data_IF_196223832192
#
_entry.id   IF_196223832192
#
_cell.length_a   1.000
_cell.length_b   1.000
_cell.length_c   1.000
_cell.angle_alpha   90.00
_cell.angle_beta   90.00
_cell.angle_gamma   90.00
#
_symmetry.space_group_name_H-M   'P 1'
#
loop_
_entity.id
_entity.type
_entity.pdbx_description
1 polymer ?
#
# COMPACT_ATOMS: atom_id res chain seq x y z
N UNK A 1 1.88 10.77 -11.31
CA UNK A 1 2.19 11.43 -10.10
C UNK A 1 1.37 11.20 -8.68
N UNK A 2 0.03 11.21 -9.13
CA UNK A 2 -0.50 11.06 -8.50
C UNK A 2 -0.47 9.83 -7.28
N UNK A 3 -0.04 8.84 -7.53
CA UNK A 3 0.56 7.18 -6.80
C UNK A 3 1.64 8.30 -5.80
N UNK A 4 2.66 8.46 -5.88
CA UNK A 4 3.74 9.34 -5.21
C UNK A 4 2.68 9.93 -4.00
N UNK A 5 1.82 10.91 -3.98
CA UNK A 5 1.70 11.18 -3.06
C UNK A 5 0.50 10.75 -2.07
N UNK A 6 -0.33 9.75 -2.76
CA UNK A 6 -0.92 8.72 -2.40
C UNK A 6 -0.42 7.48 -1.34
N UNK A 7 0.42 7.29 -1.47
CA UNK A 7 1.40 6.17 -0.51
C UNK A 7 2.85 7.16 -0.34
N UNK A 8 3.59 6.32 0.65
CA UNK A 8 4.63 7.24 1.72
C UNK A 8 5.83 6.96 0.94
N UNK A 9 6.14 7.88 -0.04
CA UNK A 9 7.21 7.64 -1.11
C UNK A 9 7.77 9.06 -0.55
N UNK A 10 7.50 9.97 -0.11
CA UNK A 10 8.30 11.02 0.18
C UNK A 10 8.22 11.52 1.28
N UNK A 11 7.09 10.84 2.07
CA UNK A 11 6.96 10.79 3.90
C UNK A 11 6.57 9.73 4.04
N UNK A 12 7.20 10.01 5.68
CA UNK A 12 7.00 8.59 6.74
C UNK A 12 4.94 8.47 6.95
N UNK A 13 4.83 7.22 6.65
CA UNK A 13 3.23 6.89 6.87
C UNK A 13 3.36 7.23 8.26
N UNK A 14 3.77 7.26 9.30
CA UNK A 14 3.41 8.25 10.31
C UNK A 14 3.17 9.89 10.48
N UNK A 15 3.31 10.88 9.28
CA UNK A 15 2.83 11.85 9.25
C UNK A 15 0.76 11.98 9.25
N UNK A 16 1.22 10.60 8.39
CA UNK A 16 -0.85 10.38 7.61
C UNK A 16 -1.65 10.42 9.16
N UNK A 17 -0.70 9.08 9.86
CA UNK A 17 -1.83 9.06 11.09
C UNK A 17 -2.04 10.08 12.11
N UNK A 18 -0.71 10.82 12.00
CA UNK A 18 -0.61 12.31 12.95
C UNK A 18 -1.44 13.11 12.79
N UNK A 19 -1.41 13.14 11.53
CA UNK A 19 -1.85 14.80 11.18
C UNK A 19 -3.77 14.40 10.42
N UNK A 20 -4.11 13.58 9.79
CA UNK A 20 -5.23 13.00 9.73
C UNK A 20 -6.34 12.36 10.67
N UNK A 21 -7.54 12.16 10.37
CA UNK A 21 -8.58 11.56 10.74
C UNK A 21 -8.06 9.54 11.10
N UNK A 22 -8.26 9.34 12.14
CA UNK A 22 -7.84 7.95 12.13
C UNK A 22 -8.24 6.96 11.10
N UNK A 23 -9.81 7.07 10.39
CA UNK A 23 -10.28 6.14 9.23
C UNK A 23 -9.65 6.62 8.22
N UNK A 24 -9.26 7.99 8.00
CA UNK A 24 -7.91 7.97 6.78
C UNK A 24 -7.17 7.17 6.27
N UNK A 25 -6.02 7.19 7.87
CA UNK A 25 -4.87 5.63 7.93
C UNK A 25 -5.32 4.64 7.60
N UNK A 26 -6.64 4.33 7.58
CA UNK A 26 -6.63 2.93 7.37
C UNK A 26 -7.24 2.63 6.01
N UNK A 27 -7.77 3.77 5.27
CA UNK A 27 -7.84 3.86 4.05
C UNK A 27 -6.66 4.17 2.89
N UNK A 28 -5.39 4.77 3.80
CA UNK A 28 -4.47 4.51 3.39
C UNK A 28 -3.14 3.27 2.85
N UNK A 29 -3.51 2.56 4.29
CA UNK A 29 -3.26 1.12 4.52
C UNK A 29 -4.09 -0.27 3.74
N UNK A 30 -5.36 0.56 3.65
CA UNK A 30 -5.94 -0.38 2.05
C UNK A 30 -5.59 -0.19 0.39
N UNK A 31 -4.84 0.48 0.49
CA UNK A 31 -4.35 0.52 -0.91
C UNK A 31 -2.85 -0.10 -0.81
N UNK A 32 -2.91 -1.62 -1.76
CA UNK A 32 -1.94 -2.38 -1.54
C UNK A 32 -0.29 -1.71 -2.18
N UNK A 33 -0.50 -0.52 -3.11
CA UNK A 33 1.12 0.23 -2.98
C UNK A 33 1.53 0.84 -1.76
N UNK A 34 0.78 1.22 -0.91
CA UNK A 34 1.20 1.59 0.58
C UNK A 34 1.90 0.62 1.23
N UNK A 35 1.02 -0.54 1.26
CA UNK A 35 1.83 -1.75 1.98
C UNK A 35 3.09 -2.46 1.09
N UNK A 36 2.88 -2.10 0.12
CA UNK A 36 4.33 -2.55 -0.87
C UNK A 36 5.23 -1.39 -0.48
N UNK A 37 4.72 -0.03 -0.60
CA UNK A 37 6.14 0.67 -0.30
C UNK A 37 6.67 0.59 0.94
N UNK A 38 6.05 0.57 2.44
CA UNK A 38 6.17 -0.07 3.19
C UNK A 38 7.34 -1.21 3.77
N UNK A 39 6.70 -2.40 2.88
CA UNK A 39 7.60 -3.13 3.12
C UNK A 39 8.90 -3.54 2.42
N UNK A 40 9.25 -2.61 1.17
CA UNK A 40 10.70 -2.14 0.73
C UNK A 40 10.95 -1.08 1.68
N UNK A 41 10.54 0.11 2.60
CA UNK A 41 11.42 0.69 3.63
C UNK A 41 11.87 -0.47 4.83
N UNK A 42 10.98 -1.60 5.12
CA UNK A 42 11.58 -2.71 6.50
C UNK A 42 12.95 -3.07 5.81
N UNK A 43 12.46 -4.07 4.31
CA UNK A 43 13.33 -4.85 3.85
C UNK A 43 15.07 -4.13 3.30
N UNK A 44 14.54 -3.01 2.51
CA UNK A 44 16.13 -2.51 2.27
C UNK A 44 16.30 -1.22 3.11
N UNK A 45 15.65 -0.18 3.53
CA UNK A 45 15.76 0.61 4.31
C UNK A 45 16.33 0.49 6.00
N UNK A 46 15.38 -0.38 6.65
CA UNK A 46 15.20 -0.16 8.08
C UNK A 46 16.75 -0.97 8.52
N UNK A 47 17.28 -1.99 7.53
CA UNK A 47 18.52 -2.82 7.95
C UNK A 47 19.43 -1.41 7.97
N UNK A 48 19.73 -0.43 6.96
CA UNK A 48 20.95 0.25 6.90
C UNK A 48 20.49 1.53 8.25
N UNK A 49 19.68 1.21 9.01
CA UNK A 49 19.82 2.44 10.50
C UNK A 49 20.38 2.04 11.12
N UNK A 50 20.82 3.13 12.04
CA UNK A 50 22.06 2.65 13.61
C UNK A 50 20.92 2.22 14.67
N UNK A 51 21.08 1.93 15.46
CA UNK A 51 20.12 1.33 16.60
C UNK A 51 19.87 2.70 17.15
N UNK A 52 20.27 4.08 17.23
CA UNK A 52 20.24 5.42 17.86
C UNK A 52 18.87 5.83 16.55
N UNK A 53 19.07 5.96 15.17
CA UNK A 53 18.13 6.27 13.98
C UNK A 53 16.95 4.83 13.94
N UNK A 54 16.67 3.67 14.57
CA UNK A 54 15.78 3.38 14.90
C UNK A 54 14.28 3.69 15.64
N UNK A 55 15.18 4.56 16.58
CA UNK A 55 14.39 5.46 18.11
C UNK A 55 13.79 6.29 17.48
N UNK A 56 13.95 7.29 15.60
CA UNK A 56 13.26 8.35 15.51
C UNK A 56 11.52 7.69 15.28
N UNK A 57 10.93 8.87 14.90
CA UNK A 57 9.23 8.63 14.94
C UNK A 57 9.35 8.01 13.20
N UNK A 58 9.80 9.01 12.92
CA UNK A 58 9.83 8.49 11.12
C UNK A 58 10.40 6.87 10.48
N UNK A 59 11.39 6.21 11.45
CA UNK A 59 11.86 4.86 11.03
C UNK A 59 11.09 4.08 11.74
N UNK A 60 9.87 4.02 12.40
CA UNK A 60 9.01 3.10 12.83
C UNK A 60 8.71 1.91 11.87
N UNK A 61 8.81 1.33 12.07
CA UNK A 61 7.88 -0.14 11.17
C UNK A 61 6.44 0.35 11.58
N UNK A 62 5.09 0.28 10.22
CA UNK A 62 4.03 0.05 10.59
C UNK A 62 3.49 -1.07 11.06
N UNK A 63 3.03 -0.85 12.36
CA UNK A 63 2.52 -1.36 13.27
C UNK A 63 1.25 -2.77 12.72
N UNK A 64 1.89 -3.99 12.69
CA UNK A 64 1.31 -5.55 12.40
C UNK A 64 1.26 -5.20 10.34
N UNK A 65 2.48 -4.85 9.66
CA UNK A 65 2.25 -4.29 8.61
C UNK A 65 2.92 -5.91 8.28
N UNK A 66 2.91 -7.18 8.65
CA UNK A 66 3.23 -8.28 8.23
C UNK A 66 2.29 -9.36 8.52
N UNK A 67 1.50 -9.19 9.67
CA UNK A 67 0.48 -9.80 10.48
C UNK A 67 -0.67 -9.37 10.17
N UNK A 68 -1.00 -8.09 9.29
CA UNK A 68 -2.14 -7.85 9.14
C UNK A 68 -2.33 -7.45 8.12
N UNK A 69 -1.67 -6.38 7.49
CA UNK A 69 -1.82 -5.27 6.04
C UNK A 69 -0.77 -6.01 5.23
N UNK A 70 -0.27 -6.70 5.22
CA UNK A 70 0.30 -7.53 4.14
C UNK A 70 -0.39 -8.50 3.38
N UNK A 71 -0.82 -9.77 4.53
CA UNK A 71 -2.50 -10.18 3.88
C UNK A 71 -3.32 -9.27 3.11
N UNK A 72 -4.06 -8.30 3.91
CA UNK A 72 -5.16 -7.12 3.03
C UNK A 72 -4.45 -6.78 1.97
N UNK A 73 -3.27 -6.62 1.72
CA UNK A 73 -2.74 -5.53 0.76
C UNK A 73 -2.59 -6.75 -0.60
N UNK A 74 -2.44 -8.53 -0.40
CA UNK A 74 -2.38 -9.25 -1.19
C UNK A 74 -3.85 -9.58 -1.50
N UNK A 75 -4.83 -9.56 -0.42
CA UNK A 75 -5.94 -9.86 -1.09
C UNK A 75 -7.04 -8.84 -1.84
N UNK A 76 -6.81 -7.63 -1.45
CA UNK A 76 -7.28 -6.35 -2.11
C UNK A 76 -6.79 -6.42 -3.50
N UNK A 77 -5.37 -6.69 -3.88
CA UNK A 77 -5.08 -7.03 -5.23
C UNK A 77 -5.07 -8.35 -5.91
N UNK A 78 -5.17 -9.54 -5.15
CA UNK A 78 -5.90 -10.58 -5.62
C UNK A 78 -7.06 -10.32 -6.33
N UNK A 79 -8.32 -9.48 -5.08
CA UNK A 79 -9.69 -9.40 -5.75
C UNK A 79 -9.70 -7.93 -6.99
N UNK A 80 -8.93 -7.18 -7.26
CA UNK A 80 -9.02 -6.46 -8.31
C UNK A 80 -8.18 -7.08 -9.57
N UNK A 81 -7.49 -8.27 -9.70
CA UNK A 81 -7.06 -8.78 -10.54
C UNK A 81 -8.26 -9.31 -10.43
N UNK A 82 -8.79 -9.98 -10.02
CA UNK A 82 -10.12 -11.23 -10.30
C UNK A 82 -11.38 -10.67 -11.29
N UNK A 83 -11.21 -9.51 -10.14
CA UNK A 83 -12.80 -8.58 -10.37
C UNK A 83 -12.23 -7.91 -11.79
N UNK A 84 -11.33 -7.62 -12.46
CA UNK A 84 -10.28 -7.44 -13.61
C UNK A 84 -10.71 -8.55 -15.02
N UNK A 85 -10.02 -9.81 -14.77
CA UNK A 85 -10.44 -10.93 -15.28
C UNK A 85 -12.24 -11.07 -15.61
N UNK A 86 -12.98 -11.23 -14.77
CA UNK A 86 -14.40 -11.46 -14.73
C UNK A 86 -14.78 -10.28 -15.30
N UNK A 87 -14.38 -9.12 -15.54
CA UNK A 87 -15.49 -8.12 -16.39
C UNK A 87 -14.79 -8.42 -17.57
N UNK A 88 -13.49 -8.47 -17.93
CA UNK A 88 -12.67 -8.59 -19.04
C UNK A 88 -13.97 -10.01 -20.13
N UNK A 89 -13.64 -11.10 -19.27
CA UNK A 89 -14.26 -12.22 -20.11
C UNK A 89 -15.72 -11.72 -20.48
N UNK A 90 -16.49 -10.83 -19.43
CA UNK A 90 -18.04 -10.87 -19.65
C UNK A 90 -18.44 -9.92 -21.02
N UNK A 91 -17.14 -9.10 -21.32
CA UNK A 91 -17.61 -7.70 -22.70
C UNK A 91 -16.60 -8.21 -23.78
N UNK A 92 -15.57 -9.22 -23.36
CA UNK A 92 -15.03 -9.53 -24.66
C UNK A 92 -15.63 -9.93 -25.86
N UNK A 93 -16.65 -10.51 -25.99
CA UNK A 93 -17.48 -11.24 -27.17
C UNK A 93 -17.55 -9.56 -28.01
N UNK A 94 -18.19 -8.55 -27.57
CA UNK A 94 -18.75 -7.35 -27.73
C UNK A 94 -17.58 -6.39 -28.43
N UNK A 95 -16.21 -6.96 -27.72
CA UNK A 95 -15.15 -6.06 -28.02
C UNK A 95 -14.79 -5.90 -29.92
N UNK A 96 -15.16 -7.67 -30.60
CA UNK A 96 -14.78 -7.38 -32.02
C UNK A 96 -16.08 -6.68 -32.66
N UNK A 97 -16.94 -6.58 -32.22
CA UNK A 97 -17.79 -5.51 -32.86
C UNK A 97 -18.10 -4.03 -32.69
N UNK A 98 -17.57 -3.36 -31.74
CA UNK A 98 -17.19 -1.89 -31.01
C UNK A 98 -15.53 -1.20 -31.69
N UNK A 99 -14.67 -2.51 -32.31
CA UNK A 99 -13.72 -2.02 -32.36
C UNK A 99 -13.75 -1.86 -34.19
#
# INVERSE_FOLDING_TARGET
MVATWLSPVLYSWALVRDTLYPWVFNLFMMNPLTVAVELFHYAFWHPTLTDHDKLAPTSQVVPHLFSFWTPVAIGVSLLTVLIGDFLFRKFEGNFAQEL
#
